data_IF_002107286714
#
_entry.id   IF_002107286714
#
_cell.length_a   1.000
_cell.length_b   1.000
_cell.length_c   1.000
_cell.angle_alpha   90.00
_cell.angle_beta   90.00
_cell.angle_gamma   90.00
#
_symmetry.space_group_name_H-M   'P 1'
#
loop_
_entity.id
_entity.type
_entity.pdbx_description
1 polymer ?
#
# COMPACT_ATOMS: atom_id res chain seq x y z
N UNK A 1 -0.80 -2.77 8.06
CA UNK A 1 -2.45 -2.04 8.13
C UNK A 1 -3.08 -3.29 6.92
N UNK A 2 -4.23 -3.83 7.83
CA UNK A 2 -4.75 -4.49 6.54
C UNK A 2 -5.88 -3.58 5.61
N UNK A 3 -6.52 -3.55 4.40
CA UNK A 3 -7.51 -2.85 3.53
C UNK A 3 -8.62 -2.39 4.25
N UNK A 4 -9.27 -3.08 5.09
CA UNK A 4 -10.28 -2.87 6.08
C UNK A 4 -9.78 -2.10 7.21
N UNK A 5 -8.79 -1.36 7.11
CA UNK A 5 -9.01 -0.39 8.14
C UNK A 5 -8.10 0.50 8.41
N UNK A 6 -7.27 0.69 7.06
CA UNK A 6 -6.39 1.65 6.34
C UNK A 6 -6.83 3.10 6.73
N UNK A 7 -8.07 3.15 6.32
CA UNK A 7 -8.73 4.41 6.51
C UNK A 7 -8.80 5.14 7.95
N UNK A 8 -8.79 4.49 8.45
CA UNK A 8 -8.74 4.39 10.22
C UNK A 8 -7.50 4.82 10.86
N UNK A 9 -6.52 4.04 10.56
CA UNK A 9 -5.24 4.00 11.04
C UNK A 9 -4.07 4.68 10.57
N UNK A 10 -4.18 5.32 9.37
CA UNK A 10 -3.32 5.79 8.34
C UNK A 10 -3.24 7.31 9.13
N UNK A 11 -3.93 8.20 9.45
CA UNK A 11 -3.57 9.56 9.75
C UNK A 11 -2.55 9.90 11.42
N UNK A 12 -3.09 8.50 12.09
CA UNK A 12 -2.17 8.62 13.14
C UNK A 12 -0.95 7.49 12.99
N UNK A 13 -0.42 6.83 12.04
CA UNK A 13 0.49 5.95 11.80
C UNK A 13 1.96 6.80 11.21
N UNK A 14 0.82 7.67 10.25
CA UNK A 14 1.03 8.14 9.03
C UNK A 14 1.16 9.25 8.50
N UNK A 15 1.03 10.93 9.84
CA UNK A 15 0.46 11.95 9.61
C UNK A 15 0.88 12.86 8.89
N UNK A 16 2.11 12.58 7.87
CA UNK A 16 2.53 13.59 7.24
C UNK A 16 1.79 13.16 5.84
N UNK A 17 1.31 13.83 4.94
CA UNK A 17 0.47 13.48 3.84
C UNK A 17 1.03 13.46 2.28
N UNK A 18 2.80 13.87 2.60
CA UNK A 18 3.32 13.78 1.65
C UNK A 18 4.29 12.85 1.94
N UNK A 19 4.13 11.75 2.76
CA UNK A 19 4.81 10.62 3.52
C UNK A 19 4.92 9.52 1.74
N UNK A 20 6.00 8.96 1.79
CA UNK A 20 6.00 7.80 0.49
C UNK A 20 5.08 6.58 0.82
N UNK A 21 4.14 6.19 0.48
CA UNK A 21 3.13 5.24 0.94
C UNK A 21 3.18 3.77 -0.37
N UNK A 22 3.75 2.94 0.24
CA UNK A 22 3.48 1.54 -0.70
C UNK A 22 2.98 0.85 -0.77
N UNK A 23 1.60 0.42 -0.98
CA UNK A 23 0.44 -0.50 -0.71
C UNK A 23 0.80 -1.69 -1.77
N UNK A 24 0.72 -2.84 -1.06
CA UNK A 24 1.05 -4.01 -1.56
C UNK A 24 0.18 -5.44 -1.26
N UNK A 25 -0.19 -6.36 -1.98
CA UNK A 25 -1.35 -7.44 -1.72
C UNK A 25 -0.76 -8.12 -1.86
N UNK A 26 -1.62 -9.05 -2.46
CA UNK A 26 -0.73 -11.03 -3.05
C UNK A 26 -0.74 -10.46 -4.05
N UNK A 27 -1.60 -10.05 -4.97
CA UNK A 27 -1.60 -9.62 -6.47
C UNK A 27 -1.83 -8.53 -6.99
N UNK A 28 -1.58 -7.38 -6.50
CA UNK A 28 -1.95 -6.00 -6.34
C UNK A 28 -2.92 -5.69 -6.61
N UNK A 29 -4.36 -5.78 -6.84
CA UNK A 29 -5.78 -5.48 -7.01
C UNK A 29 -5.98 -4.76 -5.95
N UNK A 30 -5.75 -5.43 -4.49
CA UNK A 30 -6.50 -4.80 -2.87
C UNK A 30 -5.86 -3.85 -3.11
N UNK A 31 -4.21 -3.55 -3.31
CA UNK A 31 -3.66 -2.70 -2.67
C UNK A 31 -3.50 -1.11 -3.86
N UNK A 32 -4.31 -1.53 -5.17
CA UNK A 32 -4.59 -0.67 -5.97
C UNK A 32 -5.72 0.21 -5.56
N UNK A 33 -6.48 -0.19 -4.82
CA UNK A 33 -7.88 0.39 -4.13
C UNK A 33 -7.38 0.81 -3.07
N UNK A 34 -6.47 0.45 -2.25
CA UNK A 34 -5.86 1.28 -0.93
C UNK A 34 -5.29 2.32 -1.41
N UNK A 35 -4.30 2.18 -1.93
CA UNK A 35 -3.33 3.32 -2.47
C UNK A 35 -4.76 4.65 -3.35
N UNK A 36 -5.73 4.10 -4.11
CA UNK A 36 -7.06 5.43 -4.31
C UNK A 36 -7.16 5.46 -3.20
N UNK A 37 -7.76 5.13 -2.24
CA UNK A 37 -8.16 5.67 -1.14
C UNK A 37 -7.33 6.39 -0.39
N UNK A 38 -6.20 6.33 0.25
CA UNK A 38 -5.01 7.20 0.48
C UNK A 38 -5.10 8.25 -0.21
N UNK A 39 -4.89 8.45 -1.41
CA UNK A 39 -5.03 9.58 -2.61
C UNK A 39 -6.18 10.28 -2.02
N UNK A 40 -7.66 10.03 -2.18
CA UNK A 40 -8.51 10.42 -2.03
C UNK A 40 -8.48 11.49 -0.29
N UNK A 41 -7.85 10.66 0.37
CA UNK A 41 -7.67 11.36 1.63
C UNK A 41 -7.03 12.60 2.29
N UNK A 42 -5.54 12.39 0.70
CA UNK A 42 -4.82 13.52 0.44
C UNK A 42 -3.60 12.84 0.57
N UNK A 43 -3.05 11.81 0.60
CA UNK A 43 -1.78 11.70 0.24
C UNK A 43 -1.32 11.42 -1.35
N UNK A 44 -0.35 12.11 -1.48
CA UNK A 44 0.36 12.30 -2.52
C UNK A 44 0.84 11.65 -3.54
N UNK A 45 1.80 10.84 -2.20
CA UNK A 45 2.58 9.78 -2.58
C UNK A 45 1.98 8.44 -2.25
N UNK A 46 0.80 8.04 -2.32
CA UNK A 46 0.62 6.63 -2.29
C UNK A 46 0.74 6.11 -3.65
N UNK A 47 1.10 5.13 -3.44
CA UNK A 47 1.60 3.99 -4.80
C UNK A 47 0.74 2.32 -4.66
N UNK A 48 0.16 1.60 -5.47
CA UNK A 48 0.34 0.18 -5.65
C UNK A 48 1.55 -0.30 -6.09
N UNK A 49 2.33 -1.40 -5.25
CA UNK A 49 2.96 -2.37 -6.09
C UNK A 49 2.33 -3.55 -7.26
N UNK A 50 2.82 -3.17 -8.17
CA UNK A 50 2.53 -3.97 -9.83
C UNK A 50 2.71 -5.74 -9.16
N UNK A 51 1.39 -6.56 -9.67
CA UNK A 51 1.55 -7.89 -9.67
C UNK A 51 1.74 -8.15 -8.02
N UNK A 52 1.80 -7.50 -6.80
CA UNK A 52 2.08 -7.63 -5.77
C UNK A 52 2.94 -8.81 -5.29
N UNK A 53 2.68 -9.34 -4.51
CA UNK A 53 3.95 -10.30 -3.29
C UNK A 53 4.01 -11.25 -4.36
N UNK A 54 3.20 -11.83 -5.05
CA UNK A 54 3.60 -12.87 -5.97
C UNK A 54 4.58 -12.15 -7.06
N UNK A 55 4.21 -10.89 -7.84
CA UNK A 55 5.59 -10.55 -8.44
C UNK A 55 7.10 -10.63 -7.61
N UNK A 56 6.58 -9.74 -6.65
CA UNK A 56 8.15 -9.99 -5.73
C UNK A 56 8.52 -10.73 -5.87
N UNK A 57 8.57 -12.19 -5.09
CA UNK A 57 8.69 -13.22 -5.33
C UNK A 57 9.44 -13.87 -6.52
N UNK A 58 8.14 -13.82 -7.61
CA UNK A 58 8.57 -14.27 -8.62
C UNK A 58 10.47 -13.58 -9.24
N UNK A 59 10.52 -12.24 -8.81
CA UNK A 59 11.13 -11.72 -9.28
C UNK A 59 12.71 -11.70 -8.46
N UNK A 60 12.46 -12.79 -7.35
CA UNK A 60 13.41 -13.26 -6.84
C UNK A 60 13.99 -12.21 -5.45
N UNK A 61 13.15 -11.23 -5.15
CA UNK A 61 13.35 -10.51 -4.29
C UNK A 61 13.42 -11.08 -2.91
N UNK A 62 14.43 -10.78 -1.82
CA UNK A 62 14.12 -10.95 -0.53
C UNK A 62 13.10 -10.55 0.00
N UNK A 63 12.77 -11.94 0.99
CA UNK A 63 11.07 -11.71 2.02
C UNK A 63 11.65 -12.17 3.03
N UNK A 64 11.06 -11.42 4.31
CA UNK A 64 10.76 -12.03 5.61
C UNK A 64 9.52 -12.73 5.90
N UNK A 65 9.52 -13.98 6.81
CA UNK A 65 8.33 -14.71 7.07
C UNK A 65 7.37 -13.93 8.14
#
# INVERSE_FOLDING_TARGET
MSRGTIELDIEEKVPDKNAMIVCHCGGGGRSALAAESLKKMGYKNARSMAGGFKAWKAAGFPTTK
#
